data_IF_094726170726
#
_entry.id   IF_094726170726
#
_cell.length_a   1.000
_cell.length_b   1.000
_cell.length_c   1.000
_cell.angle_alpha   90.00
_cell.angle_beta   90.00
_cell.angle_gamma   90.00
#
_symmetry.space_group_name_H-M   'P 1'
#
loop_
_entity.id
_entity.type
_entity.pdbx_description
1 polymer ?
#
# COMPACT_ATOMS: atom_id res chain seq x y z
N UNK A 1 78.96 -25.94 -3.34
CA UNK A 1 80.09 -25.72 -2.43
C UNK A 1 79.33 -25.00 -1.51
N UNK A 2 78.54 -25.25 -0.62
CA UNK A 2 77.89 -24.53 0.61
C UNK A 2 78.29 -25.53 1.80
N UNK A 3 79.48 -25.65 2.07
CA UNK A 3 79.92 -26.27 3.64
C UNK A 3 79.72 -25.28 4.59
N UNK A 4 79.09 -25.79 5.37
CA UNK A 4 78.72 -25.46 6.97
C UNK A 4 79.27 -24.99 7.53
N UNK A 5 79.64 -23.52 7.75
CA UNK A 5 79.84 -22.96 9.45
C UNK A 5 79.14 -22.98 10.65
N UNK A 6 80.03 -24.28 11.36
CA UNK A 6 78.90 -24.39 12.56
C UNK A 6 79.18 -23.35 13.67
N UNK A 7 78.26 -22.56 13.75
CA UNK A 7 78.39 -21.44 15.18
C UNK A 7 79.11 -21.70 16.25
N UNK A 8 80.01 -20.83 16.22
CA UNK A 8 80.74 -21.34 17.88
C UNK A 8 79.73 -21.17 19.24
N UNK A 9 79.92 -21.91 20.03
CA UNK A 9 78.88 -22.47 21.20
C UNK A 9 78.55 -21.36 21.41
N UNK A 10 79.49 -20.25 21.68
CA UNK A 10 79.36 -18.60 22.39
C UNK A 10 77.49 -18.20 21.69
N UNK A 11 78.21 -18.30 20.42
CA UNK A 11 77.43 -17.74 19.36
C UNK A 11 75.73 -18.13 19.44
N UNK A 12 75.66 -19.71 19.42
CA UNK A 12 74.48 -20.22 19.65
C UNK A 12 73.77 -19.77 20.83
N UNK A 13 74.23 -19.91 22.07
CA UNK A 13 73.32 -18.97 23.43
C UNK A 13 73.36 -17.84 23.27
N UNK A 14 73.70 -16.92 23.07
CA UNK A 14 73.17 -15.96 22.63
C UNK A 14 72.08 -15.59 21.59
N UNK A 15 72.41 -16.46 20.48
CA UNK A 15 71.07 -16.79 19.54
C UNK A 15 69.48 -17.29 20.45
N UNK A 16 70.24 -18.59 21.20
CA UNK A 16 68.31 -18.82 21.63
C UNK A 16 68.27 -18.05 22.71
N UNK A 17 69.19 -17.14 23.60
CA UNK A 17 68.58 -16.33 24.36
C UNK A 17 67.97 -14.92 24.00
N UNK A 18 68.22 -14.48 22.66
CA UNK A 18 67.67 -13.54 21.82
C UNK A 18 66.16 -14.26 21.57
N UNK A 19 66.17 -15.59 20.73
CA UNK A 19 65.09 -16.29 20.35
C UNK A 19 64.11 -16.30 21.68
N UNK A 20 64.39 -16.62 23.03
CA UNK A 20 63.99 -17.17 24.04
C UNK A 20 62.75 -14.80 24.22
N UNK A 21 64.07 -14.22 24.49
CA UNK A 21 63.76 -12.93 24.98
C UNK A 21 62.33 -12.11 23.50
N UNK A 22 62.98 -12.37 22.12
CA UNK A 22 61.76 -12.24 21.25
C UNK A 22 60.29 -12.81 21.96
N UNK A 23 60.61 -13.82 21.91
CA UNK A 23 59.35 -15.07 22.46
C UNK A 23 58.34 -14.30 23.83
N UNK A 24 59.42 -14.05 24.58
CA UNK A 24 58.73 -13.62 26.24
C UNK A 24 57.91 -12.27 25.52
N UNK A 25 58.44 -11.05 25.19
CA UNK A 25 58.06 -9.88 24.78
C UNK A 25 56.78 -10.20 23.73
N UNK A 26 56.89 -11.09 22.55
CA UNK A 26 55.50 -10.88 21.96
C UNK A 26 54.52 -11.62 22.98
N UNK A 27 54.82 -12.84 23.51
CA UNK A 27 53.92 -13.54 24.35
C UNK A 27 53.02 -12.65 25.04
N UNK A 28 53.92 -11.75 25.60
CA UNK A 28 53.13 -10.79 26.39
C UNK A 28 52.37 -9.17 26.16
N UNK A 29 52.68 -9.24 24.97
CA UNK A 29 52.05 -8.30 24.31
C UNK A 29 50.88 -8.99 23.34
N UNK A 30 50.45 -10.37 23.40
CA UNK A 30 49.27 -10.92 23.32
C UNK A 30 48.36 -10.32 24.23
N UNK A 31 47.24 -9.51 23.78
CA UNK A 31 45.69 -8.97 24.53
C UNK A 31 45.04 -9.55 25.42
N UNK A 32 45.90 -10.34 26.50
CA UNK A 32 44.93 -10.39 27.97
C UNK A 32 44.38 -9.61 28.37
N UNK A 33 43.07 -8.87 28.10
CA UNK A 33 42.12 -7.51 28.59
C UNK A 33 42.91 -6.38 27.20
N UNK A 34 42.00 -6.59 26.28
CA UNK A 34 41.39 -5.22 25.89
C UNK A 34 39.88 -5.82 25.56
N UNK A 35 38.91 -5.33 26.65
CA UNK A 35 37.72 -5.26 26.57
C UNK A 35 37.95 -3.55 25.87
N UNK A 36 37.81 -2.70 25.37
CA UNK A 36 37.20 -1.93 24.67
C UNK A 36 36.61 -2.21 22.98
N UNK A 37 35.31 -2.06 23.25
CA UNK A 37 34.31 -1.21 21.88
C UNK A 37 35.30 -0.52 21.15
N UNK A 38 35.98 -0.79 20.19
CA UNK A 38 36.21 0.55 18.88
C UNK A 38 35.13 0.88 17.94
N UNK A 39 34.53 1.66 18.86
CA UNK A 39 33.47 2.41 17.77
C UNK A 39 33.96 2.81 16.25
N UNK A 40 33.22 2.53 15.11
CA UNK A 40 33.36 2.82 13.98
C UNK A 40 34.10 4.23 13.79
N UNK A 41 35.17 4.44 13.75
CA UNK A 41 35.69 5.95 13.57
C UNK A 41 35.34 6.37 12.05
N UNK A 42 34.48 7.49 12.01
CA UNK A 42 33.56 8.18 11.33
C UNK A 42 34.90 8.92 10.45
N UNK A 43 35.24 8.32 9.26
CA UNK A 43 36.22 9.09 8.54
C UNK A 43 35.46 10.00 7.65
N UNK A 44 34.97 11.12 7.70
CA UNK A 44 34.24 12.66 6.88
C UNK A 44 34.83 12.26 5.50
N UNK A 45 33.99 11.71 4.59
CA UNK A 45 34.20 11.84 3.21
C UNK A 45 32.73 13.30 2.40
N UNK A 46 33.42 14.25 2.18
CA UNK A 46 32.38 15.21 1.78
C UNK A 46 31.21 14.74 0.58
N UNK A 47 30.27 14.94 1.02
CA UNK A 47 29.18 14.90 -0.04
C UNK A 47 29.18 15.60 -1.78
N UNK A 48 29.59 14.84 -2.52
CA UNK A 48 28.52 15.01 -3.75
C UNK A 48 27.58 14.10 -4.54
N UNK A 49 26.75 14.41 -4.92
CA UNK A 49 25.44 13.58 -5.45
C UNK A 49 25.17 12.77 -6.47
N UNK A 50 24.65 11.96 -6.39
CA UNK A 50 23.22 11.44 -7.38
C UNK A 50 24.74 10.12 -8.59
N UNK A 51 23.97 9.21 -7.90
CA UNK A 51 23.96 7.95 -8.45
C UNK A 51 23.17 6.72 -8.05
N UNK A 52 22.21 6.13 -7.90
CA UNK A 52 21.33 5.65 -8.34
C UNK A 52 21.95 3.96 -8.58
N UNK A 53 22.71 2.96 -8.06
CA UNK A 53 22.96 2.08 -9.38
C UNK A 53 22.93 0.97 -8.15
N UNK A 54 21.79 0.27 -8.78
CA UNK A 54 21.58 -1.51 -8.32
C UNK A 54 22.77 -2.20 -7.81
N UNK A 55 22.61 -2.10 -6.20
CA UNK A 55 23.61 -3.51 -5.85
C UNK A 55 22.81 -4.44 -5.87
N UNK A 56 22.76 -5.25 -6.93
CA UNK A 56 22.37 -6.31 -7.64
C UNK A 56 23.59 -7.39 -7.27
N UNK A 57 23.71 -8.16 -5.82
CA UNK A 57 24.20 -9.36 -6.05
C UNK A 57 25.44 -9.24 -5.50
N UNK A 58 25.81 -8.29 -4.36
CA UNK A 58 27.08 -8.68 -3.29
C UNK A 58 27.27 -10.08 -3.08
N UNK A 59 28.15 -10.74 -3.81
CA UNK A 59 28.90 -11.91 -3.34
C UNK A 59 28.92 -12.00 -2.27
N UNK A 60 27.83 -13.12 -1.36
CA UNK A 60 28.34 -13.39 0.01
C UNK A 60 29.27 -14.25 0.41
N UNK A 61 30.77 -13.33 0.26
CA UNK A 61 31.93 -14.48 0.71
C UNK A 61 32.03 -14.81 2.10
N UNK A 62 31.91 -16.18 2.45
CA UNK A 62 32.45 -16.21 3.62
C UNK A 62 33.39 -16.04 3.90
N UNK A 63 34.04 -15.55 5.20
CA UNK A 63 35.41 -15.45 5.51
C UNK A 63 35.24 -15.91 7.37
N UNK A 64 36.73 -15.97 8.06
CA UNK A 64 37.23 -16.24 9.42
C UNK A 64 37.00 -15.51 10.14
N UNK A 65 36.19 -15.88 11.27
CA UNK A 65 36.08 -14.64 12.20
C UNK A 65 37.28 -14.83 13.15
N UNK A 66 38.57 -14.48 13.19
CA UNK A 66 39.46 -14.11 14.31
C UNK A 66 40.74 -13.38 13.65
N UNK A 67 41.42 -12.46 14.60
CA UNK A 67 42.45 -11.78 14.41
C UNK A 67 43.54 -12.53 13.53
N UNK A 68 44.23 -12.04 12.10
CA UNK A 68 45.25 -12.38 11.26
C UNK A 68 46.45 -13.47 11.92
N UNK A 69 47.12 -14.31 11.68
CA UNK A 69 47.98 -15.19 12.30
C UNK A 69 49.05 -14.51 12.93
N UNK A 70 49.61 -14.13 14.10
CA UNK A 70 50.40 -13.88 15.24
C UNK A 70 51.84 -14.47 14.41
N UNK A 71 52.88 -13.57 13.99
CA UNK A 71 53.67 -13.90 13.14
C UNK A 71 54.62 -14.62 14.33
N UNK A 72 54.89 -15.86 13.83
CA UNK A 72 56.01 -16.71 14.66
C UNK A 72 57.26 -16.33 15.19
N UNK A 73 57.11 -16.08 16.36
CA UNK A 73 58.21 -15.72 16.99
C UNK A 73 60.05 -16.57 16.75
N UNK A 74 60.98 -16.07 16.76
CA UNK A 74 61.77 -16.47 16.49
C UNK A 74 62.03 -17.98 17.60
N UNK A 75 61.67 -17.52 18.47
CA UNK A 75 61.97 -19.31 19.27
C UNK A 75 61.60 -20.22 18.60
N UNK A 76 59.39 -20.06 18.08
CA UNK A 76 58.99 -21.18 17.25
C UNK A 76 59.69 -21.58 16.17
N UNK A 77 60.32 -20.71 15.19
CA UNK A 77 60.72 -20.96 13.77
C UNK A 77 62.15 -21.72 14.52
N UNK A 78 62.62 -21.73 15.14
CA UNK A 78 63.93 -22.75 15.98
C UNK A 78 63.44 -23.73 17.13
N UNK A 79 62.45 -23.92 16.87
CA UNK A 79 61.55 -24.97 17.17
C UNK A 79 62.06 -25.67 18.88
N UNK A 80 62.47 -23.96 19.83
CA UNK A 80 62.98 -24.27 21.27
C UNK A 80 61.37 -23.81 21.76
N UNK A 81 60.59 -23.20 21.47
CA UNK A 81 59.07 -23.69 21.85
C UNK A 81 58.42 -23.92 20.98
N UNK A 82 57.23 -25.10 21.24
CA UNK A 82 55.83 -25.38 20.17
C UNK A 82 55.11 -24.20 19.24
N UNK A 83 55.78 -24.54 18.10
CA UNK A 83 54.27 -23.80 16.97
C UNK A 83 53.13 -23.47 17.70
N UNK A 84 52.38 -22.64 17.77
CA UNK A 84 50.56 -22.28 18.03
C UNK A 84 50.61 -23.85 17.21
N UNK A 85 48.57 -23.91 17.24
CA UNK A 85 48.24 -24.98 16.18
C UNK A 85 48.30 -23.75 15.03
N UNK A 86 48.25 -24.70 13.94
CA UNK A 86 48.10 -23.93 12.40
C UNK A 86 46.43 -23.68 12.68
N UNK A 87 46.15 -22.43 11.96
CA UNK A 87 44.82 -22.32 11.44
C UNK A 87 44.08 -23.31 10.54
N UNK A 88 42.80 -23.60 10.77
CA UNK A 88 42.02 -24.47 9.45
C UNK A 88 42.27 -24.08 8.27
N UNK A 89 42.71 -24.78 7.42
CA UNK A 89 43.41 -24.33 5.73
C UNK A 89 41.77 -24.18 5.35
N UNK A 90 41.97 -23.57 4.42
CA UNK A 90 40.48 -23.38 3.64
C UNK A 90 39.82 -25.03 3.19
N UNK A 91 40.71 -25.71 2.63
CA UNK A 91 40.66 -26.91 2.02
C UNK A 91 39.98 -27.94 3.80
N UNK A 92 40.19 -27.74 4.51
CA UNK A 92 39.69 -28.02 5.99
C UNK A 92 38.68 -27.39 6.12
N UNK A 93 38.29 -25.95 5.89
CA UNK A 93 36.99 -25.39 6.09
C UNK A 93 35.59 -26.26 5.37
N UNK A 94 36.41 -26.21 4.15
CA UNK A 94 35.74 -26.70 2.82
C UNK A 94 34.80 -28.25 3.72
N UNK A 95 35.98 -29.00 4.18
CA UNK A 95 35.49 -30.34 4.42
C UNK A 95 34.66 -30.16 5.30
N UNK A 96 34.48 -29.20 6.73
CA UNK A 96 33.74 -28.97 7.70
C UNK A 96 32.56 -28.21 7.42
N UNK A 97 32.53 -27.79 5.92
CA UNK A 97 31.22 -27.66 5.62
C UNK A 97 30.17 -28.22 5.03
N UNK A 98 30.99 -28.99 4.22
CA UNK A 98 30.69 -30.13 3.62
C UNK A 98 29.95 -31.55 4.59
N UNK A 99 30.64 -31.40 5.22
CA UNK A 99 29.76 -32.44 6.93
C UNK A 99 28.60 -31.58 7.49
N UNK A 100 28.97 -30.17 7.91
CA UNK A 100 27.71 -29.67 8.32
C UNK A 100 26.42 -29.61 7.27
N UNK A 101 26.34 -29.12 5.85
CA UNK A 101 25.35 -29.79 4.91
C UNK A 101 25.17 -30.88 4.88
N UNK A 102 25.98 -32.06 4.81
CA UNK A 102 25.28 -33.62 4.79
C UNK A 102 24.35 -34.15 6.45
N UNK A 103 24.93 -32.58 7.38
CA UNK A 103 24.17 -33.06 8.48
C UNK A 103 22.63 -32.02 8.69
N UNK A 104 22.80 -31.43 7.67
CA UNK A 104 21.62 -30.73 7.77
C UNK A 104 21.77 -29.44 8.97
N UNK A 105 22.47 -29.46 9.28
CA UNK A 105 23.07 -28.01 10.52
C UNK A 105 22.18 -26.81 10.54
N UNK A 106 22.73 -26.42 8.91
CA UNK A 106 21.83 -24.96 8.53
C UNK A 106 20.25 -25.20 8.33
N UNK A 107 19.55 -26.47 7.98
CA UNK A 107 18.21 -26.68 8.44
C UNK A 107 17.78 -26.46 9.48
N UNK A 108 18.48 -26.92 10.43
CA UNK A 108 17.84 -27.42 11.94
C UNK A 108 17.67 -26.12 12.66
N UNK A 109 17.20 -25.43 13.55
CA UNK A 109 16.68 -24.31 14.90
C UNK A 109 17.84 -24.05 15.52
N UNK A 110 17.92 -22.60 15.06
CA UNK A 110 20.32 -22.62 16.31
C UNK A 110 19.73 -23.15 17.61
N UNK A 111 20.24 -23.77 18.12
CA UNK A 111 20.26 -24.19 19.80
C UNK A 111 20.39 -23.62 20.75
N UNK A 112 20.79 -22.65 20.77
CA UNK A 112 20.92 -21.38 21.88
C UNK A 112 19.35 -20.78 21.76
N UNK A 113 19.14 -20.07 20.55
CA UNK A 113 17.52 -19.49 20.55
C UNK A 113 15.91 -20.08 20.38
N UNK A 114 16.45 -21.07 19.18
CA UNK A 114 15.76 -22.34 18.84
C UNK A 114 15.15 -21.61 18.06
N UNK A 115 15.17 -20.78 17.21
CA UNK A 115 14.96 -20.01 16.20
C UNK A 115 15.55 -20.16 15.07
N UNK A 116 14.64 -20.79 13.86
CA UNK A 116 15.43 -20.59 12.42
C UNK A 116 16.11 -19.58 12.23
N UNK A 117 17.40 -19.40 11.24
CA UNK A 117 18.38 -18.64 10.89
C UNK A 117 17.57 -17.86 10.22
N UNK A 118 17.30 -17.86 9.20
CA UNK A 118 16.37 -17.45 7.81
C UNK A 118 17.54 -16.68 7.39
N UNK A 119 17.46 -15.15 7.38
CA UNK A 119 18.23 -14.27 7.02
C UNK A 119 19.53 -13.68 8.09
N UNK A 120 19.23 -14.01 9.23
CA UNK A 120 20.58 -13.79 10.23
C UNK A 120 21.98 -14.01 9.82
N UNK A 121 22.51 -13.47 10.06
CA UNK A 121 24.37 -13.69 10.11
C UNK A 121 24.22 -15.23 11.30
N UNK A 122 25.04 -16.16 10.33
CA UNK A 122 25.05 -17.66 10.47
C UNK A 122 26.62 -17.65 10.82
N UNK A 123 26.75 -18.56 12.13
CA UNK A 123 28.47 -18.96 12.13
C UNK A 123 28.36 -20.35 12.09
N UNK A 124 29.72 -21.00 11.82
CA UNK A 124 30.16 -22.49 11.65
C UNK A 124 31.36 -22.35 12.51
N UNK A 125 31.05 -23.60 13.38
CA UNK A 125 32.79 -23.68 14.18
C UNK A 125 33.11 -25.09 13.79
N UNK A 126 34.27 -25.22 13.79
CA UNK A 126 35.44 -25.87 13.57
C UNK A 126 35.09 -27.63 14.09
N UNK A 127 34.09 -26.99 14.82
CA UNK A 127 33.41 -28.52 15.41
C UNK A 127 31.78 -29.07 14.65
N UNK A 128 31.73 -28.64 13.68
CA UNK A 128 30.63 -28.60 12.20
C UNK A 128 28.98 -27.80 12.74
N UNK A 129 29.13 -27.25 13.97
CA UNK A 129 27.77 -27.06 14.86
C UNK A 129 27.79 -25.49 14.20
N UNK A 130 26.15 -24.97 13.80
CA UNK A 130 26.07 -23.80 13.41
C UNK A 130 24.96 -23.39 14.08
N UNK A 131 25.43 -21.68 14.63
CA UNK A 131 24.38 -20.97 15.33
C UNK A 131 24.42 -19.81 14.35
N UNK A 132 23.19 -18.75 15.51
CA UNK A 132 23.23 -17.44 14.70
C UNK A 132 24.88 -17.11 15.63
N UNK A 133 25.17 -15.90 14.80
CA UNK A 133 26.62 -15.08 15.37
C UNK A 133 26.27 -14.40 16.39
N UNK A 134 24.67 -13.43 16.89
CA UNK A 134 24.71 -13.20 17.76
C UNK A 134 24.54 -13.68 19.01
N UNK A 135 23.76 -15.20 18.87
CA UNK A 135 23.81 -16.13 19.79
C UNK A 135 25.18 -16.83 20.88
N UNK A 136 25.82 -16.71 19.52
CA UNK A 136 27.10 -17.04 19.91
C UNK A 136 27.93 -16.17 20.55
N UNK A 137 28.07 -15.62 20.32
CA UNK A 137 28.63 -14.10 21.10
C UNK A 137 27.76 -13.59 22.25
N UNK A 138 26.87 -13.57 22.53
CA UNK A 138 26.07 -13.95 23.71
C UNK A 138 26.29 -14.85 24.74
N UNK A 139 26.62 -16.14 24.26
CA UNK A 139 26.92 -17.23 24.47
C UNK A 139 28.30 -16.93 25.55
N UNK A 140 29.10 -16.51 24.62
CA UNK A 140 31.09 -16.53 25.00
C UNK A 140 30.97 -15.52 26.04
N UNK A 141 29.70 -14.53 25.67
CA UNK A 141 30.16 -12.85 26.78
C UNK A 141 29.63 -13.92 28.89
N UNK A 142 28.50 -14.47 28.05
CA UNK A 142 27.61 -15.29 29.19
C UNK A 142 28.58 -16.12 30.33
N UNK A 143 29.32 -16.99 29.53
CA UNK A 143 30.03 -18.25 30.05
C UNK A 143 31.12 -17.79 30.37
N UNK A 144 31.63 -16.48 30.27
CA UNK A 144 33.27 -16.28 29.70
C UNK A 144 34.29 -17.50 29.11
N UNK A 145 33.83 -17.89 28.68
CA UNK A 145 35.12 -19.38 27.78
C UNK A 145 34.60 -19.53 26.58
N UNK A 146 35.21 -19.35 25.33
CA UNK A 146 35.08 -19.67 24.09
C UNK A 146 34.89 -21.25 23.86
N UNK A 147 34.03 -22.30 24.34
CA UNK A 147 33.10 -23.48 24.13
C UNK A 147 32.55 -23.43 23.05
N UNK A 148 31.84 -24.67 22.23
CA UNK A 148 30.78 -24.83 21.90
C UNK A 148 29.61 -25.02 22.75
N UNK A 149 28.06 -24.57 22.70
CA UNK A 149 27.04 -25.09 23.37
C UNK A 149 26.74 -26.24 23.23
N UNK A 150 27.09 -26.66 22.21
CA UNK A 150 26.89 -28.40 21.82
C UNK A 150 27.71 -29.32 22.30
N UNK A 151 28.62 -29.39 21.40
CA UNK A 151 29.61 -30.80 22.11
C UNK A 151 31.19 -30.05 23.18
N UNK A 152 30.66 -29.07 23.56
CA UNK A 152 31.73 -28.43 24.89
C UNK A 152 33.65 -27.95 24.24
N UNK A 153 33.54 -28.19 23.14
CA UNK A 153 35.14 -28.54 22.44
C UNK A 153 35.39 -27.12 22.46
N UNK A 154 36.69 -27.02 23.27
CA UNK A 154 37.41 -25.39 23.40
C UNK A 154 38.09 -24.77 22.01
N UNK A 155 38.65 -23.95 22.02
CA UNK A 155 39.03 -23.55 20.89
C UNK A 155 38.93 -23.36 19.91
N UNK A 156 37.84 -23.68 19.10
CA UNK A 156 37.14 -23.65 18.22
C UNK A 156 37.55 -22.45 16.88
N UNK A 157 38.12 -22.38 16.04
CA UNK A 157 37.74 -21.46 14.84
C UNK A 157 36.33 -21.27 14.45
N UNK A 158 36.59 -19.89 14.24
CA UNK A 158 34.21 -19.69 13.63
C UNK A 158 34.51 -18.97 12.30
N UNK A 159 33.57 -19.40 11.47
CA UNK A 159 33.88 -18.95 9.92
C UNK A 159 31.96 -18.75 9.64
N UNK A 160 31.77 -17.09 8.76
CA UNK A 160 31.00 -16.56 8.69
C UNK A 160 30.46 -17.62 7.20
N UNK A 161 29.01 -18.27 7.77
CA UNK A 161 28.30 -19.12 6.18
C UNK A 161 27.29 -18.47 6.06
N UNK A 162 26.50 -18.53 4.79
CA UNK A 162 25.05 -18.24 4.65
C UNK A 162 24.30 -19.34 3.58
N UNK A 163 24.48 -20.22 3.90
CA UNK A 163 23.49 -21.27 3.40
C UNK A 163 22.12 -21.67 4.11
N UNK A 164 21.97 -21.20 5.16
CA UNK A 164 20.37 -21.19 5.86
C UNK A 164 19.71 -19.76 5.27
N UNK A 165 20.67 -18.94 4.80
CA UNK A 165 20.06 -17.90 3.91
C UNK A 165 19.60 -18.14 2.81
N UNK A 166 20.24 -18.85 2.13
CA UNK A 166 19.94 -19.88 0.93
C UNK A 166 19.09 -20.55 0.47
N UNK A 167 18.99 -21.36 1.94
CA UNK A 167 18.00 -22.24 2.09
C UNK A 167 16.61 -21.56 2.32
N UNK A 168 16.62 -20.76 2.98
CA UNK A 168 15.43 -19.56 3.35
C UNK A 168 15.01 -19.23 1.75
N UNK A 169 15.47 -18.36 0.93
CA UNK A 169 15.60 -18.11 -0.07
C UNK A 169 14.69 -19.34 -0.94
N UNK A 170 15.04 -19.96 -0.89
CA UNK A 170 14.90 -21.07 -2.16
C UNK A 170 12.96 -21.38 -1.40
N UNK A 171 13.22 -22.03 -0.20
CA UNK A 171 11.52 -21.77 0.24
C UNK A 171 10.85 -20.87 -0.20
N UNK A 172 11.29 -19.67 0.44
CA UNK A 172 10.43 -18.42 0.09
C UNK A 172 10.29 -18.51 -1.73
N UNK A 173 11.30 -18.88 -2.35
CA UNK A 173 10.87 -18.92 -4.07
C UNK A 173 9.71 -20.25 -4.33
N UNK A 174 10.11 -20.80 -3.80
CA UNK A 174 9.18 -21.98 -3.96
C UNK A 174 7.46 -21.95 -3.12
N UNK A 175 7.41 -21.19 -2.42
CA UNK A 175 5.95 -20.81 -1.99
C UNK A 175 5.17 -19.56 -3.12
N UNK A 176 6.17 -18.86 -3.52
CA UNK A 176 5.50 -17.95 -4.57
C UNK A 176 5.62 -18.61 -5.41
N UNK A 177 5.87 -19.42 -5.64
CA UNK A 177 6.26 -19.79 -7.36
C UNK A 177 4.47 -20.83 -7.27
N UNK A 178 4.79 -21.93 -6.10
CA UNK A 178 3.34 -22.29 -5.83
C UNK A 178 1.54 -21.87 -5.73
N UNK A 179 1.94 -20.53 -5.41
CA UNK A 179 0.60 -19.61 -5.01
C UNK A 179 0.33 -19.05 -6.60
N UNK A 180 1.75 -18.55 -7.15
CA UNK A 180 1.32 -18.13 -8.64
C UNK A 180 0.81 -19.21 -9.68
N UNK A 181 1.66 -20.58 -9.44
CA UNK A 181 0.96 -21.73 -10.67
C UNK A 181 -0.41 -22.24 -10.02
N UNK A 182 -0.97 -21.98 -8.44
CA UNK A 182 -2.30 -22.14 -8.19
C UNK A 182 -3.27 -21.02 -8.59
N UNK A 183 -2.79 -19.63 -8.71
CA UNK A 183 -3.52 -18.52 -9.07
C UNK A 183 -3.66 -18.71 -10.57
N UNK A 184 -2.91 -19.08 -11.74
CA UNK A 184 -2.81 -19.01 -13.14
C UNK A 184 -3.59 -20.26 -13.39
N UNK A 185 -4.05 -21.42 -12.57
CA UNK A 185 -4.44 -23.01 -12.95
C UNK A 185 -6.07 -22.18 -12.51
N UNK A 186 -6.71 -21.17 -11.55
CA UNK A 186 -7.68 -20.98 -10.75
C UNK A 186 -8.00 -19.90 -12.01
N UNK A 187 -7.71 -19.45 -12.20
CA UNK A 187 -7.66 -18.07 -13.52
C UNK A 187 -8.32 -18.65 -14.21
N UNK A 188 -7.86 -19.82 -14.92
CA UNK A 188 -7.98 -20.39 -16.22
C UNK A 188 -9.01 -21.02 -15.99
N UNK A 189 -9.46 -22.11 -14.86
CA UNK A 189 -10.74 -22.89 -14.52
C UNK A 189 -11.90 -21.76 -14.43
N UNK A 190 -11.68 -20.59 -13.91
CA UNK A 190 -12.54 -19.72 -13.78
C UNK A 190 -13.27 -19.39 -15.08
N UNK A 191 -12.35 -19.27 -16.18
CA UNK A 191 -12.31 -18.82 -17.22
C UNK A 191 -12.76 -20.11 -18.10
N UNK A 192 -12.54 -21.31 -18.32
CA UNK A 192 -12.75 -22.57 -18.13
C UNK A 192 -14.48 -22.74 -17.98
N UNK A 193 -14.82 -22.26 -16.57
CA UNK A 193 -16.17 -22.61 -15.89
C UNK A 193 -17.20 -21.53 -16.75
N UNK A 194 -16.92 -20.32 -17.86
CA UNK A 194 -17.80 -20.03 -17.94
C UNK A 194 -18.09 -20.34 -19.41
N UNK A 195 -16.75 -20.69 -20.07
CA UNK A 195 -17.11 -21.15 -21.70
C UNK A 195 -17.40 -22.69 -22.09
N UNK A 196 -16.86 -23.58 -20.78
CA UNK A 196 -16.50 -25.08 -21.18
C UNK A 196 -18.12 -24.98 -20.50
N UNK A 197 -19.15 -26.35 -21.03
CA UNK A 197 -20.23 -26.94 -20.61
C UNK A 197 -19.71 -27.86 -19.78
N UNK A 198 -20.44 -27.88 -18.11
CA UNK A 198 -19.92 -29.34 -17.08
C UNK A 198 -20.91 -30.30 -17.84
N UNK A 199 -20.18 -31.80 -17.70
CA UNK A 199 -21.05 -32.56 -17.93
C UNK A 199 -21.94 -33.40 -16.62
N UNK A 200 -22.00 -32.88 -16.00
CA UNK A 200 -22.61 -33.32 -14.66
C UNK A 200 -23.96 -32.56 -14.88
N UNK A 201 -25.16 -33.30 -14.43
CA UNK A 201 -26.26 -32.71 -15.10
C UNK A 201 -26.59 -31.40 -13.90
N UNK A 202 -26.41 -31.37 -12.60
CA UNK A 202 -26.33 -30.45 -11.72
C UNK A 202 -25.99 -29.05 -12.50
N UNK A 203 -24.47 -29.12 -12.23
CA UNK A 203 -23.40 -27.90 -13.09
C UNK A 203 -23.82 -27.94 -14.43
N UNK A 204 -24.41 -28.53 -15.34
CA UNK A 204 -24.82 -27.74 -16.34
C UNK A 204 -26.60 -27.20 -16.11
N UNK A 205 -27.17 -27.70 -15.55
CA UNK A 205 -28.34 -26.60 -15.19
C UNK A 205 -27.78 -25.27 -15.19
N UNK A 206 -27.09 -25.39 -13.53
CA UNK A 206 -26.65 -24.19 -13.02
C UNK A 206 -25.98 -23.00 -14.09
N UNK A 207 -24.74 -23.94 -14.91
CA UNK A 207 -24.47 -23.18 -16.15
C UNK A 207 -25.48 -22.48 -17.62
N UNK A 208 -26.70 -23.55 -17.39
CA UNK A 208 -27.39 -22.72 -18.46
C UNK A 208 -28.56 -21.57 -18.13
N UNK A 209 -28.24 -21.95 -16.75
CA UNK A 209 -29.14 -21.10 -16.02
C UNK A 209 -28.75 -19.27 -15.73
N UNK A 210 -27.08 -19.07 -15.76
CA UNK A 210 -26.17 -18.54 -15.60
C UNK A 210 -26.18 -17.55 -16.93
N UNK A 211 -25.68 -18.34 -18.08
CA UNK A 211 -26.31 -17.74 -19.62
C UNK A 211 -27.62 -17.17 -20.13
N UNK A 212 -28.60 -17.92 -19.00
CA UNK A 212 -29.50 -17.67 -19.69
C UNK A 212 -30.08 -16.18 -19.08
N UNK A 213 -29.30 -15.97 -18.17
CA UNK A 213 -29.66 -14.68 -16.89
C UNK A 213 -28.97 -13.61 -17.56
N UNK A 214 -27.62 -14.01 -18.12
CA UNK A 214 -26.76 -13.21 -19.04
C UNK A 214 -27.36 -12.57 -20.39
N UNK A 215 -28.31 -13.29 -20.76
CA UNK A 215 -28.92 -12.46 -22.09
C UNK A 215 -30.16 -11.98 -21.61
N UNK A 216 -31.16 -12.54 -20.59
CA UNK A 216 -31.98 -11.94 -19.62
C UNK A 216 -31.28 -10.14 -19.34
N UNK A 217 -30.18 -10.01 -18.65
CA UNK A 217 -29.90 -8.90 -18.51
C UNK A 217 -29.75 -8.27 -19.55
N UNK A 218 -28.93 -8.77 -20.68
CA UNK A 218 -28.64 -8.01 -21.78
C UNK A 218 -29.89 -7.24 -22.39
N UNK A 219 -30.69 -8.46 -22.66
CA UNK A 219 -31.98 -7.93 -23.01
C UNK A 219 -33.14 -7.02 -22.70
N UNK A 220 -33.08 -6.97 -21.17
CA UNK A 220 -33.56 -5.89 -20.30
C UNK A 220 -32.97 -4.49 -20.30
N UNK A 221 -31.43 -4.68 -20.53
CA UNK A 221 -30.95 -3.29 -20.34
C UNK A 221 -31.41 -2.91 -21.98
N UNK A 222 -31.30 -3.99 -23.26
CA UNK A 222 -31.85 -2.84 -24.35
C UNK A 222 -33.25 -1.95 -24.16
N UNK A 223 -33.99 -3.17 -24.35
CA UNK A 223 -35.18 -2.51 -23.98
C UNK A 223 -35.36 -1.21 -23.03
N UNK A 224 -35.00 -1.25 -21.87
CA UNK A 224 -34.80 0.49 -21.23
C UNK A 224 -33.80 1.19 -21.44
N UNK A 225 -33.04 1.08 -22.40
CA UNK A 225 -32.05 1.50 -23.34
C UNK A 225 -33.39 2.22 -24.38
N UNK A 226 -34.29 1.82 -24.91
CA UNK A 226 -35.09 2.13 -26.15
C UNK A 226 -36.18 2.64 -25.46
N UNK A 227 -36.61 2.39 -24.30
CA UNK A 227 -37.92 3.26 -23.54
C UNK A 227 -37.37 4.54 -23.29
N UNK A 228 -35.98 4.78 -22.65
CA UNK A 228 -35.30 6.00 -22.04
C UNK A 228 -35.55 6.95 -23.12
N UNK A 229 -34.65 6.36 -24.37
CA UNK A 229 -34.56 7.44 -25.11
C UNK A 229 -35.91 7.69 -26.21
N UNK A 230 -36.85 6.78 -25.81
CA UNK A 230 -38.52 7.19 -26.71
C UNK A 230 -39.29 8.32 -25.87
N UNK A 231 -38.89 8.00 -24.17
CA UNK A 231 -39.53 8.54 -23.70
C UNK A 231 -38.64 10.71 -23.77
N UNK A 232 -37.27 10.64 -23.53
CA UNK A 232 -36.54 11.67 -23.72
C UNK A 232 -36.78 12.41 -25.07
N UNK A 233 -37.36 11.65 -26.08
CA UNK A 233 -37.97 12.21 -27.52
C UNK A 233 -39.25 12.35 -27.20
N UNK A 234 -40.03 12.25 -26.28
CA UNK A 234 -41.61 13.03 -26.23
C UNK A 234 -41.09 14.23 -25.32
N UNK A 235 -40.38 14.20 -24.63
CA UNK A 235 -40.59 15.41 -23.59
C UNK A 235 -39.47 16.44 -24.33
N UNK A 236 -38.95 16.20 -25.21
CA UNK A 236 -38.22 16.92 -25.99
C UNK A 236 -38.75 17.59 -27.05
N UNK A 237 -40.18 17.17 -27.81
CA UNK A 237 -40.80 17.32 -28.79
C UNK A 237 -42.04 17.94 -28.05
N UNK A 238 -42.43 17.72 -26.67
CA UNK A 238 -43.40 18.44 -25.45
C UNK A 238 -42.79 19.77 -25.16
N UNK A 239 -41.29 19.71 -24.81
CA UNK A 239 -40.76 20.96 -24.67
C UNK A 239 -40.58 22.25 -25.49
N UNK A 240 -40.36 21.56 -26.37
CA UNK A 240 -40.25 22.09 -28.20
C UNK A 240 -41.65 23.17 -28.37
N UNK A 241 -42.74 22.39 -28.27
CA UNK A 241 -44.11 22.85 -28.28
C UNK A 241 -44.17 23.74 -27.23
N UNK A 242 -44.09 23.47 -25.79
CA UNK A 242 -44.13 24.56 -24.93
C UNK A 242 -43.46 25.78 -25.30
N UNK A 243 -42.47 25.81 -25.75
CA UNK A 243 -42.28 27.15 -25.89
C UNK A 243 -42.38 28.04 -27.14
N UNK A 244 -42.68 27.17 -27.78
CA UNK A 244 -44.01 28.04 -28.82
C UNK A 244 -44.88 28.44 -28.62
N UNK A 245 -45.65 28.06 -27.61
CA UNK A 245 -47.22 28.22 -27.14
C UNK A 245 -46.45 29.55 -26.31
N UNK A 246 -45.89 29.62 -25.40
CA UNK A 246 -45.41 31.06 -24.16
C UNK A 246 -44.16 31.99 -25.62
N UNK A 247 -43.53 31.65 -26.16
CA UNK A 247 -43.94 32.70 -27.50
C UNK A 247 -44.61 33.56 -27.92
N UNK A 248 -45.99 33.14 -28.23
CA UNK A 248 -47.23 32.92 -28.51
C UNK A 248 -47.52 33.73 -27.70
N UNK A 249 -47.72 33.88 -26.32
CA UNK A 249 -48.14 34.03 -25.08
C UNK A 249 -48.04 35.25 -24.59
N UNK A 250 -46.43 35.21 -24.82
CA UNK A 250 -45.59 36.97 -24.70
C UNK A 250 -45.92 37.68 -26.03
N UNK A 251 -46.66 37.34 -27.20
CA UNK A 251 -46.87 38.58 -27.57
C UNK A 251 -48.12 39.02 -28.11
N UNK A 252 -49.15 38.19 -27.06
CA UNK A 252 -50.47 38.51 -26.96
C UNK A 252 -50.77 39.29 -25.08
N UNK A 253 -49.63 39.37 -24.34
CA UNK A 253 -49.74 40.19 -23.16
C UNK A 253 -48.67 41.46 -23.57
N UNK A 254 -49.39 42.38 -23.53
CA UNK A 254 -48.95 43.42 -23.75
C UNK A 254 -49.49 44.84 -22.78
N UNK A 255 -49.25 45.22 -21.47
CA UNK A 255 -49.91 45.79 -20.27
C UNK A 255 -50.39 46.90 -20.48
N UNK A 256 -51.47 46.98 -20.00
CA UNK A 256 -52.48 48.47 -20.63
C UNK A 256 -51.81 49.60 -20.22
N UNK A 257 -51.62 50.47 -20.79
CA UNK A 257 -51.43 52.10 -20.77
C UNK A 257 -52.51 53.17 -19.41
N UNK A 258 -51.93 53.56 -18.80
CA UNK A 258 -52.36 54.50 -17.83
C UNK A 258 -54.15 54.68 -18.11
N UNK A 259 -54.41 55.64 -19.50
CA UNK A 259 -55.50 55.41 -20.46
C UNK A 259 -56.50 55.08 -19.87
N UNK A 260 -56.52 53.71 -20.10
CA UNK A 260 -57.43 51.89 -20.11
C UNK A 260 -57.90 51.86 -18.38
N UNK A 261 -57.36 52.64 -17.62
CA UNK A 261 -57.87 51.94 -16.52
C UNK A 261 -58.83 53.05 -16.05
N UNK A 262 -59.01 53.94 -16.53
CA UNK A 262 -59.79 55.16 -15.99
C UNK A 262 -61.27 54.77 -17.13
N UNK A 263 -60.61 54.50 -18.33
CA UNK A 263 -62.06 53.52 -18.60
C UNK A 263 -62.51 52.13 -18.47
N UNK A 264 -61.85 51.49 -17.57
CA UNK A 264 -61.81 50.33 -17.24
C UNK A 264 -62.89 50.51 -16.11
N UNK A 265 -62.55 51.67 -15.04
CA UNK A 265 -63.31 52.12 -13.84
C UNK A 265 -64.56 52.62 -14.49
N UNK A 266 -64.76 53.46 -15.27
CA UNK A 266 -65.42 54.18 -15.79
C UNK A 266 -66.65 52.91 -16.19
N UNK A 267 -66.84 51.64 -17.01
CA UNK A 267 -67.39 50.73 -17.00
C UNK A 267 -68.05 50.06 -15.69
N UNK A 268 -66.97 49.58 -15.19
CA UNK A 268 -67.72 49.43 -13.84
C UNK A 268 -68.70 49.82 -12.71
N UNK A 269 -68.37 51.17 -12.96
CA UNK A 269 -69.34 52.16 -12.33
C UNK A 269 -70.80 51.94 -13.14
N UNK A 270 -70.80 51.95 -14.24
CA UNK A 270 -72.12 51.62 -14.93
C UNK A 270 -72.69 50.42 -14.85
N UNK A 271 -72.02 49.24 -14.72
CA UNK A 271 -72.33 47.72 -14.26
C UNK A 271 -73.16 47.50 -13.23
N UNK A 272 -72.76 48.51 -11.85
CA UNK A 272 -73.93 48.66 -10.57
C UNK A 272 -73.31 47.13 -9.86
N UNK A 273 -72.48 46.93 -9.28
CA UNK A 273 -72.35 45.76 -9.00
C UNK A 273 -71.79 45.94 -7.92
N UNK A 274 -71.69 46.39 -6.47
CA UNK A 274 -71.17 46.62 -5.59
C UNK A 274 -70.90 45.04 -4.32
N UNK A 275 -71.01 44.13 -4.76
CA UNK A 275 -70.79 43.23 -4.24
C UNK A 275 -69.70 42.07 -4.53
N UNK A 276 -69.07 41.50 -3.18
CA UNK A 276 -67.69 41.07 -4.04
C UNK A 276 -68.48 38.93 -4.36
N UNK A 277 -68.21 38.59 -5.65
CA UNK A 277 -68.39 37.64 -6.33
C UNK A 277 -67.91 36.14 -5.56
N UNK A 278 -66.55 36.03 -4.24
CA UNK A 278 -65.98 35.32 -3.76
C UNK A 278 -66.96 35.31 -2.26
N UNK A 279 -67.71 36.53 -1.38
CA UNK A 279 -67.82 36.07 -0.60
C UNK A 279 -69.35 36.70 -0.42
N UNK A 280 -69.82 37.65 -1.56
CA UNK A 280 -71.45 37.86 -1.41
C UNK A 280 -71.36 39.25 -0.64
N UNK A 281 -70.18 40.17 -0.11
CA UNK A 281 -70.75 40.86 0.67
C UNK A 281 -70.24 42.31 0.04
N UNK A 282 -70.66 43.49 0.63
CA UNK A 282 -70.55 44.93 -0.44
C UNK A 282 -69.02 45.24 -0.19
N UNK A 283 -68.51 45.69 -1.58
CA UNK A 283 -67.20 45.84 -1.90
C UNK A 283 -66.79 47.22 -1.83
N UNK A 284 -65.93 47.90 -1.21
CA UNK A 284 -65.33 49.08 -1.79
C UNK A 284 -63.84 49.50 -2.02
N UNK A 285 -62.99 48.12 -2.33
CA UNK A 285 -61.78 48.30 -2.64
C UNK A 285 -60.91 47.16 -3.17
N UNK A 286 -61.48 46.67 -4.11
CA UNK A 286 -59.89 46.61 -4.52
C UNK A 286 -60.53 46.00 -6.81
N UNK A 287 -60.23 46.54 -7.60
CA UNK A 287 -60.07 46.76 -9.03
C UNK A 287 -58.85 45.92 -9.83
N UNK A 288 -59.54 44.96 -10.33
CA UNK A 288 -58.78 44.44 -12.04
C UNK A 288 -58.73 44.85 -13.30
N UNK A 289 -57.38 44.60 -13.45
CA UNK A 289 -57.42 44.67 -15.33
C UNK A 289 -58.21 44.27 -15.86
N UNK A 290 -58.62 43.17 -15.60
CA UNK A 290 -60.62 42.46 -16.36
C UNK A 290 -61.73 43.25 -15.70
N UNK A 291 -61.23 44.41 -15.22
CA UNK A 291 -62.56 45.49 -14.62
C UNK A 291 -63.58 44.43 -13.58
N UNK A 292 -62.78 43.60 -13.22
CA UNK A 292 -63.54 43.11 -12.02
C UNK A 292 -63.41 43.27 -10.45
N UNK A 293 -64.28 43.44 -9.59
CA UNK A 293 -64.04 43.91 -7.95
C UNK A 293 -64.09 43.13 -7.17
N UNK A 294 -63.11 42.77 -6.47
CA UNK A 294 -63.27 42.25 -5.40
C UNK A 294 -62.38 42.67 -3.76
N UNK A 295 -62.96 41.88 -2.79
CA UNK A 295 -61.98 42.18 -1.59
C UNK A 295 -60.30 41.94 -1.30
N UNK A 296 -59.95 42.89 -1.23
CA UNK A 296 -58.31 42.14 -1.62
C UNK A 296 -58.43 40.87 -0.59
N UNK A 297 -58.75 41.19 0.82
CA UNK A 297 -58.45 39.74 1.29
C UNK A 297 -59.10 38.39 0.63
N UNK A 298 -60.19 38.35 0.12
CA UNK A 298 -61.04 37.22 -0.84
C UNK A 298 -59.86 36.84 -2.11
N UNK A 299 -59.39 37.80 -2.98
CA UNK A 299 -58.28 37.70 -3.70
C UNK A 299 -57.13 37.65 -3.47
N UNK A 300 -56.47 37.63 -1.79
CA UNK A 300 -54.95 36.84 -1.85
C UNK A 300 -55.53 35.93 -0.91
N UNK A 301 -56.83 35.47 -0.79
CA UNK A 301 -57.08 33.85 -0.58
C UNK A 301 -57.04 33.09 -1.50
N UNK A 302 -57.85 33.33 -2.86
CA UNK A 302 -58.14 32.65 -3.53
C UNK A 302 -56.64 32.37 -4.39
N UNK A 303 -55.76 33.64 -4.29
CA UNK A 303 -54.27 33.53 -5.01
C UNK A 303 -53.08 32.27 -4.17
N UNK A 304 -53.66 32.29 -2.88
CA UNK A 304 -52.87 31.48 -1.98
C UNK A 304 -53.46 30.03 -2.13
N UNK A 305 -54.73 29.81 -2.72
CA UNK A 305 -55.09 28.77 -2.97
C UNK A 305 -55.05 27.96 -4.22
N UNK A 306 -54.39 28.78 -5.39
CA UNK A 306 -54.23 28.60 -6.57
C UNK A 306 -52.32 28.86 -6.81
N UNK A 307 -51.64 28.65 -5.73
CA UNK A 307 -50.57 28.57 -5.64
C UNK A 307 -49.14 28.39 -6.70
N UNK A 308 -49.42 27.44 -7.51
CA UNK A 308 -48.73 27.45 -8.48
C UNK A 308 -48.80 28.17 -10.32
N UNK A 309 -49.75 28.89 -10.05
CA UNK A 309 -50.38 29.38 -11.18
C UNK A 309 -49.68 30.83 -11.11
N UNK A 310 -49.56 31.78 -12.07
CA UNK A 310 -50.06 33.85 -12.43
C UNK A 310 -51.49 34.29 -11.99
N UNK A 311 -50.94 35.01 -11.37
CA UNK A 311 -52.46 35.91 -10.66
C UNK A 311 -53.32 35.60 -11.92
N UNK A 312 -54.95 34.84 -11.59
CA UNK A 312 -55.73 34.89 -12.85
C UNK A 312 -56.99 35.11 -12.13
N UNK A 313 -57.39 36.08 -12.84
CA UNK A 313 -59.23 36.47 -12.22
C UNK A 313 -59.83 35.46 -12.08
N UNK A 314 -61.05 35.08 -10.66
CA UNK A 314 -61.69 33.97 -10.08
C UNK A 314 -62.67 34.03 -11.28
N UNK A 315 -63.33 34.84 -11.97
CA UNK A 315 -64.55 34.71 -12.60
C UNK A 315 -64.10 34.46 -14.47
N UNK A 316 -63.04 35.14 -14.66
CA UNK A 316 -62.74 34.80 -16.17
C UNK A 316 -61.51 34.13 -16.34
N UNK A 317 -61.12 34.26 -15.72
CA UNK A 317 -59.56 33.12 -15.62
C UNK A 317 -58.32 33.82 -16.57
N UNK A 318 -58.41 35.22 -16.72
CA UNK A 318 -57.58 36.01 -17.56
C UNK A 318 -56.71 36.27 -16.57
N UNK A 319 -55.11 36.68 -17.07
CA UNK A 319 -54.52 37.15 -16.27
C UNK A 319 -54.66 38.56 -15.61
N UNK A 320 -54.55 39.28 -14.75
CA UNK A 320 -54.80 40.74 -14.40
C UNK A 320 -53.53 40.84 -13.63
N UNK A 321 -53.32 42.20 -13.59
CA UNK A 321 -52.49 43.67 -13.27
C UNK A 321 -53.20 43.95 -12.31
N UNK A 322 -52.98 45.08 -11.01
CA UNK A 322 -53.30 46.17 -10.26
C UNK A 322 -52.82 47.48 -10.95
N UNK A 323 -53.85 48.01 -10.52
CA UNK A 323 -53.09 49.99 -10.36
C UNK A 323 -52.37 50.10 -9.08
N UNK A 324 -51.07 50.98 -9.46
CA UNK A 324 -50.37 51.57 -8.67
C UNK A 324 -50.87 52.14 -7.34
N UNK A 325 -51.93 52.88 -7.29
CA UNK A 325 -52.39 53.95 -6.44
C UNK A 325 -53.93 53.58 -5.52
N UNK A 326 -53.43 53.21 -4.34
CA UNK A 326 -54.50 52.82 -3.64
C UNK A 326 -55.18 53.45 -2.64
N UNK A 327 -56.21 54.37 -2.53
CA UNK A 327 -57.32 54.98 -1.83
C UNK A 327 -57.37 54.47 -0.47
N UNK A 328 -57.06 54.45 0.54
CA UNK A 328 -57.53 54.31 1.58
C UNK A 328 -58.42 55.14 1.83
N UNK A 329 -59.61 55.13 2.03
CA UNK A 329 -61.10 55.88 2.51
C UNK A 329 -61.59 54.57 3.24
#
# INVERSE_FOLDING_TARGET
ILQGLAPKPNNRLMLISAAFQDHIIRSLELPNFSISDSLPRCSRKPTDSRYHQEKCVQDEREYVIGKRPVTLTLAQKMGLVPCPAERLTEDQWAQVKVRSVEQGESAQPCAICREEFRLKPQVLLSCTHVFHRACLQAFERFSGKKCCPMCRRQRYETRVIHDAARLFRHQCATRIQACWRGYSVRQWYRNARKTICPKDKQLRRKFFEAKLQELNDSFVRYCHTDMEAFLSDIDHSLSSSRRVFQELERKQISEPQEDDWDRIQSQVIQRGFWDCPICLTPLHTALLSCSHLFHQLCLEAFESFTADSRPSCPLDLDFYSFPSYFFHY
#
